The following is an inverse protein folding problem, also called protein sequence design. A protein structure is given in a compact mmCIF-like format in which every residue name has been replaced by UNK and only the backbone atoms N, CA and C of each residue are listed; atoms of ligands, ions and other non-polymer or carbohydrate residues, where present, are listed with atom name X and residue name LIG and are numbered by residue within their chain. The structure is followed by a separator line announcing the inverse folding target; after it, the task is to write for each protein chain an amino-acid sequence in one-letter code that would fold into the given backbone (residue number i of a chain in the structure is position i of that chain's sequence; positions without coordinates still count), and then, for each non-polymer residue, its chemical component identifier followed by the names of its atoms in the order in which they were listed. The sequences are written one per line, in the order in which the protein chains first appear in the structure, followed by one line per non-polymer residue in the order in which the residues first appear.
data_IF_349033284160
#
_entry.id   IF_349033284160
#
_cell.length_a   1.000
_cell.length_b   1.000
_cell.length_c   1.000
_cell.angle_alpha   90.00
_cell.angle_beta   90.00
_cell.angle_gamma   90.00
#
_symmetry.space_group_name_H-M   'P 1'
#
loop_
_entity.id
_entity.type
_entity.pdbx_description
1 polymer ?
#
# COMPACT_ATOMS: atom_id res chain seq x y z
N UNK A 1 31.47 13.88 -22.22
CA UNK A 1 30.97 13.04 -23.04
C UNK A 1 29.52 12.91 -22.44
N UNK A 2 28.75 13.69 -22.22
CA UNK A 2 27.19 13.81 -21.95
C UNK A 2 26.03 13.37 -22.67
N UNK A 3 25.15 12.30 -22.71
CA UNK A 3 24.08 11.93 -22.88
C UNK A 3 22.90 11.89 -22.24
N UNK A 4 21.78 12.59 -22.84
CA UNK A 4 20.98 13.16 -22.36
C UNK A 4 20.12 12.36 -22.27
N UNK A 5 19.49 12.38 -21.00
CA UNK A 5 18.55 11.21 -20.49
C UNK A 5 17.46 12.79 -20.64
N UNK A 6 16.56 12.10 -21.33
CA UNK A 6 15.21 12.61 -21.35
C UNK A 6 14.34 13.25 -20.17
N UNK A 7 14.27 14.53 -20.02
CA UNK A 7 13.76 15.72 -18.77
C UNK A 7 12.57 15.69 -19.50
N UNK A 8 11.59 15.59 -19.30
CA UNK A 8 9.55 16.24 -19.29
C UNK A 8 10.17 16.99 -18.20
N UNK A 9 10.45 18.32 -18.55
CA UNK A 9 10.06 19.26 -17.99
C UNK A 9 8.86 20.38 -19.10
N UNK A 10 7.61 20.96 -18.27
CA UNK A 10 8.08 21.65 -17.34
C UNK A 10 6.42 21.24 -16.22
N UNK A 11 6.30 21.38 -14.61
CA UNK A 11 6.02 22.28 -13.74
C UNK A 11 6.80 22.59 -12.96
N UNK A 12 7.89 23.37 -12.31
CA UNK A 12 8.09 24.32 -11.21
C UNK A 12 7.49 25.19 -12.07
N UNK A 13 6.51 25.77 -11.37
CA UNK A 13 6.13 26.94 -10.93
C UNK A 13 5.30 27.08 -9.51
N UNK A 14 5.82 27.97 -8.55
CA UNK A 14 5.12 28.09 -7.51
C UNK A 14 5.12 27.37 -6.23
N UNK A 15 6.89 27.08 -5.69
CA UNK A 15 6.49 26.62 -4.07
C UNK A 15 6.85 28.30 -3.51
N UNK A 16 5.23 28.80 -3.10
CA UNK A 16 5.05 29.67 -2.44
C UNK A 16 5.26 29.67 -0.61
N UNK A 17 6.42 30.02 0.03
CA UNK A 17 5.86 30.11 1.21
C UNK A 17 5.18 31.21 2.08
N UNK A 18 4.65 31.14 3.34
CA UNK A 18 3.58 31.57 3.64
C UNK A 18 3.29 33.06 3.89
N UNK A 19 2.31 33.74 3.63
CA UNK A 19 2.01 35.28 3.65
C UNK A 19 2.24 35.45 5.21
N UNK A 20 2.99 36.57 5.72
CA UNK A 20 3.43 37.09 6.63
C UNK A 20 2.30 38.39 7.37
N UNK A 21 0.68 37.81 7.04
CA UNK A 21 0.11 38.87 7.92
C UNK A 21 -1.01 38.27 8.75
N UNK A 22 -0.83 37.62 9.49
CA UNK A 22 -1.35 36.43 10.48
C UNK A 22 -0.70 36.33 11.47
N UNK A 23 -1.42 36.93 13.12
CA UNK A 23 -0.80 36.48 14.20
C UNK A 23 -1.64 35.18 14.78
N UNK A 24 -1.09 34.04 14.73
CA UNK A 24 -1.58 32.77 15.16
C UNK A 24 -1.45 32.83 16.55
N UNK A 25 -2.79 32.26 17.49
CA UNK A 25 -1.76 31.64 18.99
C UNK A 25 -2.74 30.47 19.42
N UNK A 26 -2.32 29.64 20.14
CA UNK A 26 -2.77 28.33 20.32
C UNK A 26 -3.56 28.61 22.23
N UNK A 27 -3.36 29.65 22.42
CA UNK A 27 -4.08 30.44 23.92
C UNK A 27 -5.10 30.02 23.87
N UNK A 28 -5.70 29.44 24.67
CA UNK A 28 -7.46 28.90 24.87
C UNK A 28 -8.10 30.35 25.57
N UNK A 29 -7.67 31.14 25.80
CA UNK A 29 -8.36 32.27 26.57
C UNK A 29 -8.07 33.25 25.56
N UNK A 30 -7.77 33.30 24.94
CA UNK A 30 -7.53 34.45 23.34
C UNK A 30 -8.65 33.64 22.63
N UNK A 31 -9.37 32.98 23.06
CA UNK A 31 -10.85 32.73 21.95
C UNK A 31 -11.87 33.65 21.69
N UNK A 32 -11.95 33.99 22.87
CA UNK A 32 -13.22 35.33 23.14
C UNK A 32 -13.17 36.33 22.29
N UNK A 33 -11.46 36.69 22.30
CA UNK A 33 -10.88 38.17 21.29
C UNK A 33 -10.29 37.63 20.04
N UNK A 34 -10.63 36.66 19.57
CA UNK A 34 -10.00 36.60 18.22
C UNK A 34 -10.60 36.35 17.10
N UNK A 35 -10.20 37.08 16.10
CA UNK A 35 -11.50 36.96 15.11
C UNK A 35 -12.05 36.26 14.41
N UNK A 36 -11.03 34.82 14.38
CA UNK A 36 -11.59 33.91 14.00
C UNK A 36 -11.01 32.93 14.53
N UNK A 37 -11.76 31.57 15.18
CA UNK A 37 -11.62 30.41 15.57
C UNK A 37 -11.57 29.20 14.73
N UNK A 38 -10.24 28.28 14.46
CA UNK A 38 -10.04 27.22 13.97
C UNK A 38 -9.84 26.45 14.78
N UNK A 39 -11.52 25.25 14.75
CA UNK A 39 -11.94 23.89 15.15
C UNK A 39 -10.85 23.22 13.83
N UNK A 40 -10.43 22.32 14.76
CA UNK A 40 -9.90 20.96 14.20
C UNK A 40 -10.87 20.50 14.42
N UNK A 41 -11.68 19.63 13.46
CA UNK A 41 -12.77 18.52 13.30
C UNK A 41 -12.48 16.88 14.13
N UNK A 42 -11.53 16.57 14.33
CA UNK A 42 -10.29 15.31 15.15
C UNK A 42 -10.97 15.86 16.09
N UNK A 43 -10.51 17.28 17.03
CA UNK A 43 -10.71 18.03 18.86
C UNK A 43 -12.16 17.85 19.10
N UNK A 44 -12.89 17.99 18.07
CA UNK A 44 -14.43 18.13 18.28
C UNK A 44 -15.50 17.41 18.10
N UNK A 45 -14.90 15.75 17.90
CA UNK A 45 -16.18 15.12 17.26
C UNK A 45 -16.20 13.95 18.75
N UNK A 46 -17.56 13.88 19.42
CA UNK A 46 -17.44 13.05 20.41
C UNK A 46 -17.71 11.54 19.83
N UNK A 47 -17.24 10.99 21.38
CA UNK A 47 -17.21 9.24 21.14
C UNK A 47 -18.41 8.62 20.61
N UNK A 48 -19.75 9.34 20.65
CA UNK A 48 -20.99 9.14 20.37
C UNK A 48 -21.22 9.55 18.87
N UNK A 49 -19.91 10.16 18.00
CA UNK A 49 -20.59 10.65 16.69
C UNK A 49 -21.54 11.50 16.34
N UNK A 50 -21.09 12.49 17.70
CA UNK A 50 -22.08 14.19 17.21
C UNK A 50 -20.57 14.62 17.43
N UNK A 51 -20.97 16.45 17.34
CA UNK A 51 -19.82 17.20 17.35
C UNK A 51 -19.98 18.42 18.65
N UNK A 52 -18.88 18.38 19.55
CA UNK A 52 -19.58 18.80 20.69
C UNK A 52 -18.72 20.25 20.37
N UNK A 53 -19.31 20.95 19.49
CA UNK A 53 -19.15 22.30 19.65
C UNK A 53 -19.12 22.96 20.78
N UNK A 54 -18.06 24.19 21.18
CA UNK A 54 -18.91 25.11 22.37
C UNK A 54 -19.76 26.01 21.77
N UNK A 55 -21.02 26.46 22.67
CA UNK A 55 -21.65 27.46 22.36
C UNK A 55 -21.24 28.76 22.11
N UNK A 56 -22.05 29.03 21.01
CA UNK A 56 -21.29 30.41 20.01
C UNK A 56 -21.78 31.53 21.07
N UNK A 57 -20.65 32.42 21.33
CA UNK A 57 -20.75 33.34 22.12
C UNK A 57 -21.33 34.71 21.50
N UNK A 58 -20.55 34.82 20.35
CA UNK A 58 -20.20 35.96 19.20
C UNK A 58 -20.91 35.75 17.70
N UNK A 59 -21.77 35.83 17.34
CA UNK A 59 -22.36 35.80 15.82
C UNK A 59 -21.28 36.48 14.81
N UNK A 60 -21.07 37.49 15.45
CA UNK A 60 -19.62 37.85 14.59
C UNK A 60 -18.35 37.31 14.19
N UNK A 61 -17.50 36.30 14.88
CA UNK A 61 -16.67 35.52 14.92
C UNK A 61 -17.14 34.56 14.13
N UNK A 62 -15.82 34.52 13.00
CA UNK A 62 -16.06 33.73 12.21
C UNK A 62 -15.05 32.37 12.46
N UNK A 63 -15.99 31.15 12.83
CA UNK A 63 -15.78 29.52 12.77
C UNK A 63 -15.21 29.57 11.73
N UNK A 64 -13.74 28.83 11.31
CA UNK A 64 -13.44 27.72 10.46
C UNK A 64 -13.28 26.20 10.85
N UNK A 65 -14.20 25.73 10.02
CA UNK A 65 -13.88 24.24 10.40
C UNK A 65 -12.33 23.94 9.67
N UNK A 66 -11.33 23.87 9.78
CA UNK A 66 -10.07 22.77 9.29
C UNK A 66 -10.57 21.85 9.15
N UNK A 67 -10.75 21.58 7.79
CA UNK A 67 -10.44 19.69 7.34
C UNK A 67 -9.87 19.55 6.30
N UNK A 68 -8.47 19.28 6.66
CA UNK A 68 -7.66 18.48 5.76
C UNK A 68 -8.57 17.52 4.63
N UNK A 69 -9.70 17.29 5.14
CA UNK A 69 -10.23 15.84 4.48
C UNK A 69 -11.56 16.17 4.82
N UNK A 70 -12.00 15.12 2.97
CA UNK A 70 -13.67 15.46 3.52
C UNK A 70 -14.47 14.68 4.52
N UNK A 71 -15.50 14.91 4.76
CA UNK A 71 -16.84 14.36 5.96
C UNK A 71 -16.38 12.57 6.01
N UNK A 72 -16.32 12.48 4.41
CA UNK A 72 -16.45 10.91 4.41
C UNK A 72 -14.66 9.82 5.24
N UNK A 73 -13.88 10.84 5.17
CA UNK A 73 -12.44 10.54 5.12
C UNK A 73 -12.10 11.16 6.82
N UNK A 74 -12.63 12.07 7.34
CA UNK A 74 -12.58 12.40 8.51
C UNK A 74 -12.12 11.78 9.98
N UNK A 75 -12.51 10.44 9.63
CA UNK A 75 -12.11 9.13 10.21
C UNK A 75 -12.01 8.09 9.67
N UNK A 76 -11.45 6.88 9.72
CA UNK A 76 -11.96 5.88 8.96
C UNK A 76 -12.98 5.35 10.25
N UNK A 77 -14.32 5.55 9.66
CA UNK A 77 -15.19 4.72 10.28
C UNK A 77 -14.89 3.25 9.82
N UNK A 78 -14.08 2.49 11.10
CA UNK A 78 -13.45 1.06 11.08
C UNK A 78 -14.42 0.38 11.22
N UNK A 79 -15.30 0.26 11.79
CA UNK A 79 -16.71 -0.38 11.61
C UNK A 79 -16.90 -0.53 10.17
N UNK A 80 -17.68 0.49 10.04
CA UNK A 80 -18.48 0.34 8.54
C UNK A 80 -17.50 0.21 7.30
N UNK A 81 -16.14 0.37 7.34
CA UNK A 81 -15.38 0.30 6.89
C UNK A 81 -14.61 -1.21 6.22
N UNK A 82 -14.82 -2.23 7.55
CA UNK A 82 -14.71 -3.83 7.56
C UNK A 82 -16.48 -4.36 7.27
N UNK A 83 -17.62 -3.64 7.75
CA UNK A 83 -18.93 -4.38 7.75
C UNK A 83 -19.26 -4.33 6.37
N UNK A 84 -18.42 -3.92 5.33
CA UNK A 84 -18.96 -3.80 3.90
C UNK A 84 -18.57 -4.50 2.99
N UNK A 85 -16.99 -4.88 3.79
CA UNK A 85 -15.82 -5.84 2.41
C UNK A 85 -16.78 -7.33 3.13
N UNK A 86 -16.94 -7.93 1.85
CA UNK A 86 -17.34 -9.21 1.73
C UNK A 86 -16.84 -10.60 1.12
N UNK A 87 -15.80 -10.10 0.43
CA UNK A 87 -14.47 -10.78 0.43
C UNK A 87 -13.49 -10.89 0.78
N UNK A 88 -12.81 -12.15 0.64
CA UNK A 88 -11.85 -12.59 1.95
C UNK A 88 -10.28 -11.75 0.94
N UNK A 89 -9.81 -12.49 -0.16
CA UNK A 89 -8.72 -12.45 -0.65
C UNK A 89 -8.84 -11.54 -2.28
N UNK A 90 -8.01 -11.08 -2.49
CA UNK A 90 -7.60 -10.33 -4.25
C UNK A 90 -6.72 -10.51 -4.42
N UNK A 91 -6.41 -10.51 -5.75
CA UNK A 91 -4.80 -10.25 -6.45
C UNK A 91 -5.17 -9.99 -7.85
N UNK A 92 -4.46 -8.61 -7.97
CA UNK A 92 -3.77 -7.74 -9.49
C UNK A 92 -2.38 -8.75 -10.43
N UNK A 93 -2.85 -9.04 -11.11
CA UNK A 93 -1.42 -9.86 -11.92
C UNK A 93 -1.63 -10.10 -13.10
N UNK A 94 -1.01 -9.16 -14.09
CA UNK A 94 -0.85 -9.27 -15.70
C UNK A 94 0.72 -9.51 -16.37
N UNK A 95 1.51 -10.06 -14.95
CA UNK A 95 2.57 -10.61 -15.92
C UNK A 95 3.05 -12.02 -15.10
N UNK A 96 2.71 -12.89 -15.80
CA UNK A 96 2.63 -14.35 -15.25
C UNK A 96 3.58 -15.28 -15.41
N UNK A 97 4.38 -16.18 -14.78
CA UNK A 97 5.53 -16.65 -14.75
C UNK A 97 7.09 -15.67 -14.53
N UNK A 98 6.48 -15.47 -12.86
CA UNK A 98 7.67 -14.31 -12.65
C UNK A 98 8.36 -15.03 -11.63
N UNK A 99 9.46 -14.56 -11.56
CA UNK A 99 10.86 -15.33 -10.85
C UNK A 99 10.62 -15.46 -9.34
N UNK A 100 10.15 -14.96 -8.65
CA UNK A 100 9.31 -15.06 -7.58
C UNK A 100 8.62 -16.27 -7.49
N UNK A 101 8.22 -16.37 -8.51
CA UNK A 101 7.51 -18.08 -8.69
C UNK A 101 5.94 -17.56 -7.62
N UNK A 102 5.31 -16.28 -7.91
CA UNK A 102 4.13 -15.71 -6.65
C UNK A 102 2.95 -16.97 -7.38
N UNK A 103 2.76 -17.09 -8.71
CA UNK A 103 1.28 -17.36 -9.50
C UNK A 103 1.59 -18.66 -8.60
N UNK A 104 2.88 -19.44 -8.77
CA UNK A 104 2.84 -20.81 -7.73
C UNK A 104 2.15 -21.20 -6.10
N UNK A 105 2.86 -19.81 -5.57
CA UNK A 105 2.16 -19.45 -4.16
C UNK A 105 1.49 -19.18 -4.13
N UNK A 106 0.24 -18.37 -4.74
CA UNK A 106 -1.42 -18.28 -5.20
C UNK A 106 -2.05 -19.01 -5.28
N UNK A 107 -1.05 -19.93 -6.69
CA UNK A 107 -2.01 -21.51 -7.09
C UNK A 107 -2.33 -22.64 -5.31
N UNK A 108 -0.88 -22.48 -4.62
CA UNK A 108 -0.92 -23.39 -3.33
C UNK A 108 -1.90 -22.53 -2.58
N UNK A 109 -2.19 -21.53 -1.84
CA UNK A 109 -3.21 -20.71 -1.13
C UNK A 109 -4.44 -20.64 -1.30
N UNK A 110 -4.85 -20.70 -2.89
CA UNK A 110 -6.40 -20.76 -3.78
C UNK A 110 -6.90 -22.32 -3.05
N UNK A 111 -6.38 -23.27 -2.51
CA UNK A 111 -6.68 -24.51 -2.34
C UNK A 111 -7.28 -24.30 -1.43
N UNK A 112 -6.97 -23.46 -0.38
CA UNK A 112 -6.87 -23.13 1.34
C UNK A 112 -8.20 -21.78 1.86
N UNK A 113 -8.32 -20.96 0.51
CA UNK A 113 -8.85 -19.53 0.96
C UNK A 113 -9.23 -18.93 -0.25
N UNK A 114 -10.74 -18.60 -0.61
CA UNK A 114 -10.99 -18.28 -1.59
C UNK A 114 -10.24 -17.07 -2.43
N UNK A 115 -9.06 -16.76 -3.69
CA UNK A 115 -8.52 -16.18 -4.01
C UNK A 115 -8.97 -15.74 -5.28
N UNK A 116 -9.65 -14.27 -5.32
CA UNK A 116 -9.78 -14.05 -6.43
C UNK A 116 -8.62 -13.07 -7.36
N UNK A 117 -8.56 -13.70 -8.73
CA UNK A 117 -7.87 -13.21 -9.31
C UNK A 117 -7.94 -12.33 -10.39
N UNK A 118 -7.53 -10.96 -11.10
CA UNK A 118 -7.95 -9.73 -11.44
C UNK A 118 -6.76 -9.91 -12.74
N UNK A 119 -6.67 -9.86 -13.28
CA UNK A 119 -5.63 -9.15 -14.63
C UNK A 119 -5.47 -10.62 -15.73
N UNK A 120 -4.34 -10.23 -16.40
CA UNK A 120 -4.06 -11.48 -17.15
C UNK A 120 -4.14 -12.97 -17.12
N UNK A 121 -3.15 -12.98 -15.75
CA UNK A 121 -3.20 -14.11 -14.89
C UNK A 121 -4.47 -14.64 -14.36
N UNK A 122 -5.50 -13.82 -14.68
CA UNK A 122 -6.72 -14.72 -14.02
C UNK A 122 -8.27 -14.42 -14.41
N UNK A 123 -8.83 -15.29 -14.31
CA UNK A 123 -10.89 -15.10 -15.12
C UNK A 123 -11.18 -13.73 -14.70
N UNK A 124 -10.79 -13.03 -13.87
CA UNK A 124 -11.35 -11.58 -13.38
C UNK A 124 -10.52 -10.18 -14.21
N UNK A 125 -11.63 -9.28 -14.33
CA UNK A 125 -10.95 -7.98 -15.31
C UNK A 125 -10.93 -6.97 -14.63
N UNK A 126 -10.00 -6.15 -14.41
CA UNK A 126 -10.32 -4.29 -13.90
C UNK A 126 -11.07 -3.54 -14.88
N UNK A 127 -11.36 -4.34 -16.03
CA UNK A 127 -12.04 -3.71 -17.17
C UNK A 127 -11.22 -3.17 -17.82
N UNK A 128 -11.64 -2.20 -19.17
CA UNK A 128 -10.78 -1.25 -20.23
C UNK A 128 -9.59 -0.38 -19.59
N UNK A 129 -9.20 -1.09 -18.05
CA UNK A 129 -8.90 0.26 -17.76
C UNK A 129 -6.99 0.03 -17.80
N UNK A 130 -6.75 -1.23 -18.14
CA UNK A 130 -5.25 -1.70 -18.37
C UNK A 130 -4.71 -1.14 -19.76
N UNK A 131 -4.70 -0.24 -19.75
CA UNK A 131 -3.71 0.58 -20.99
C UNK A 131 -2.25 1.34 -20.21
N UNK A 132 -1.63 0.95 -20.23
CA UNK A 132 0.13 1.21 -19.83
C UNK A 132 -0.38 2.87 -19.92
N UNK A 133 0.40 3.08 -19.16
CA UNK A 133 0.66 4.89 -18.85
C UNK A 133 -0.16 5.39 -18.39
N UNK A 134 -1.20 5.06 -17.74
CA UNK A 134 -1.90 6.14 -16.59
C UNK A 134 -1.73 5.24 -14.90
N UNK A 135 -0.58 5.82 -14.32
CA UNK A 135 -0.28 5.43 -12.52
C UNK A 135 -1.94 5.43 -12.00
N UNK A 136 -3.05 6.51 -12.75
CA UNK A 136 -3.78 6.20 -12.01
C UNK A 136 -5.11 5.85 -12.19
N UNK A 137 -4.73 5.00 -13.59
CA UNK A 137 -5.98 4.13 -14.10
C UNK A 137 -6.36 2.99 -13.29
N UNK A 138 -5.16 2.79 -12.47
CA UNK A 138 -4.55 1.23 -11.44
C UNK A 138 -5.70 1.61 -10.03
N UNK A 139 -5.37 2.31 -10.00
CA UNK A 139 -6.08 3.35 -8.33
C UNK A 139 -7.76 2.93 -8.64
N UNK A 140 -8.62 3.23 -9.51
CA UNK A 140 -9.78 2.51 -9.45
C UNK A 140 -9.92 0.99 -9.76
N UNK A 141 -9.10 0.18 -9.97
CA UNK A 141 -9.38 -1.25 -9.28
C UNK A 141 -9.31 -1.38 -8.48
N UNK A 142 -8.12 -0.88 -7.54
CA UNK A 142 -7.62 -0.67 -6.14
C UNK A 142 -8.58 -0.52 -5.29
N UNK A 143 -9.15 0.65 -5.45
CA UNK A 143 -10.21 1.18 -4.82
C UNK A 143 -11.33 0.52 -4.79
N UNK A 144 -11.78 -0.14 -5.80
CA UNK A 144 -12.91 -0.86 -5.68
C UNK A 144 -12.83 -1.92 -4.99
N UNK A 145 -11.50 -2.64 -5.48
CA UNK A 145 -11.30 -3.46 -4.63
C UNK A 145 -11.14 -3.30 -2.96
N UNK A 146 -10.16 -2.47 -2.68
CA UNK A 146 -10.57 -1.66 -1.46
C UNK A 146 -11.94 -1.45 -0.71
N UNK A 147 -12.68 -1.43 -1.16
CA UNK A 147 -14.31 -1.56 -0.55
C UNK A 147 -14.94 -2.82 -0.81
N UNK A 148 -14.45 -4.27 -0.87
CA UNK A 148 -14.69 -5.51 -1.31
C UNK A 148 -14.06 -6.44 -0.12
N UNK A 149 -12.71 -6.12 -0.76
CA UNK A 149 -12.00 -7.41 0.17
C UNK A 149 -11.20 -6.91 1.57
N UNK A 150 -11.25 -7.92 2.58
CA UNK A 150 -9.65 -7.37 3.49
C UNK A 150 -8.47 -7.49 3.15
N UNK A 151 -8.19 -8.43 2.30
CA UNK A 151 -6.92 -8.55 2.01
C UNK A 151 -6.73 -8.35 0.25
N UNK A 152 -5.20 -7.95 0.42
CA UNK A 152 -4.66 -7.90 -0.72
C UNK A 152 -3.26 -8.23 -1.19
N UNK A 153 -2.95 -9.34 -1.72
CA UNK A 153 -1.66 -10.23 -2.54
C UNK A 153 -1.25 -9.24 -3.22
N UNK A 154 -0.21 -8.46 -2.39
CA UNK A 154 0.70 -7.49 -2.81
C UNK A 154 2.24 -8.06 -2.88
N UNK A 155 2.21 -9.34 -4.02
CA UNK A 155 3.40 -10.04 -4.50
C UNK A 155 4.12 -9.43 -5.80
N UNK A 156 5.26 -9.28 -5.37
CA UNK A 156 6.20 -8.96 -5.80
C UNK A 156 7.05 -9.79 -7.09
N UNK A 157 6.90 -9.30 -8.36
CA UNK A 157 7.61 -10.47 -9.78
C UNK A 157 8.80 -10.92 -9.63
N UNK A 158 9.60 -10.37 -7.79
CA UNK A 158 11.29 -10.48 -7.82
C UNK A 158 11.15 -10.35 -6.25
N UNK A 159 11.67 -11.67 -5.52
CA UNK A 159 11.94 -11.25 -4.40
C UNK A 159 13.07 -11.10 -4.31
N UNK A 160 13.19 -9.54 -4.14
CA UNK A 160 14.90 -8.81 -3.58
C UNK A 160 14.78 -8.05 -2.78
N UNK A 161 16.21 -8.00 -2.26
CA UNK A 161 16.59 -6.78 -1.24
C UNK A 161 16.04 -5.49 -1.49
N UNK A 162 14.79 -4.60 -0.96
CA UNK A 162 14.56 -3.25 -1.12
C UNK A 162 12.96 -3.29 -2.00
N UNK A 163 12.97 -4.47 -2.94
CA UNK A 163 12.16 -4.12 -4.02
C UNK A 163 10.37 -3.97 -3.26
N UNK A 164 10.02 -3.14 -2.92
CA UNK A 164 8.78 -3.06 -2.42
C UNK A 164 8.34 -2.44 -3.61
N UNK A 165 7.15 -2.22 -4.30
CA UNK A 165 6.53 -1.35 -5.35
C UNK A 165 5.09 -1.01 -4.98
N UNK A 166 4.53 -0.17 -5.86
CA UNK A 166 3.34 0.32 -5.88
C UNK A 166 1.94 -0.93 -4.74
N UNK A 167 2.13 -1.89 -5.45
CA UNK A 167 1.10 -3.20 -5.02
C UNK A 167 0.98 -3.09 -3.22
N UNK A 168 1.94 -2.49 -2.97
CA UNK A 168 1.95 -2.37 -1.23
C UNK A 168 1.50 -1.21 -0.91
N UNK A 169 1.86 -0.20 -1.78
CA UNK A 169 1.06 0.72 -0.83
C UNK A 169 -0.38 1.21 -1.37
N UNK A 170 -0.75 0.95 -2.82
CA UNK A 170 -2.09 1.10 -3.23
C UNK A 170 -3.24 -0.09 -2.23
N UNK A 171 -2.25 -0.98 -2.10
CA UNK A 171 -3.66 -1.68 -0.79
C UNK A 171 -3.69 -1.54 0.59
N UNK A 172 -2.46 -0.51 1.45
CA UNK A 172 -2.54 0.47 2.21
C UNK A 172 -3.13 1.40 1.81
N UNK A 173 -3.53 2.53 0.87
CA UNK A 173 -3.91 3.20 0.68
C UNK A 173 -5.43 3.32 0.24
N UNK A 174 -5.99 1.86 -0.23
CA UNK A 174 -7.50 1.81 -0.27
C UNK A 174 -7.77 0.56 0.89
N UNK A 175 -6.92 0.61 1.76
CA UNK A 175 -8.26 -0.02 3.13
C UNK A 175 -7.94 -1.42 3.26
N UNK A 176 -6.98 -1.92 2.38
CA UNK A 176 -6.75 -3.61 2.32
C UNK A 176 -5.56 -3.53 3.28
N UNK A 177 -5.24 -4.99 3.62
CA UNK A 177 -4.46 -5.34 4.69
C UNK A 177 -3.52 -6.08 3.50
N UNK A 178 -2.20 -5.44 3.03
CA UNK A 178 -1.31 -6.21 2.09
C UNK A 178 -1.05 -6.92 2.42
N UNK A 179 -1.37 -8.33 2.02
CA UNK A 179 -0.28 -9.86 2.24
C UNK A 179 1.00 -9.73 1.16
N UNK A 180 2.00 -9.72 1.63
CA UNK A 180 3.46 -9.52 1.49
C UNK A 180 4.42 -11.11 1.19
N UNK A 181 5.10 -11.42 0.15
CA UNK A 181 6.43 -11.99 0.33
C UNK A 181 7.75 -11.41 0.41
N UNK A 182 7.59 -11.03 1.85
CA UNK A 182 8.84 -10.06 2.32
C UNK A 182 10.44 -10.77 2.19
N UNK A 183 10.71 -12.10 1.94
CA UNK A 183 11.39 -13.13 2.37
C UNK A 183 13.13 -12.06 1.95
N UNK A 184 12.96 -11.37 1.25
CA UNK A 184 14.31 -10.45 1.06
C UNK A 184 14.45 -8.93 0.90
N UNK A 185 13.01 -8.22 1.21
CA UNK A 185 13.03 -7.01 1.42
C UNK A 185 12.01 -6.38 2.26
N UNK A 186 12.62 -5.45 3.35
CA UNK A 186 12.56 -4.86 4.70
C UNK A 186 11.14 -4.03 4.60
N UNK A 187 9.79 -4.75 4.89
CA UNK A 187 8.56 -3.95 4.76
C UNK A 187 8.60 -3.51 6.22
N UNK A 188 8.95 -3.53 6.86
CA UNK A 188 9.15 -3.06 8.60
C UNK A 188 9.81 -1.55 9.02
N UNK A 189 10.36 -1.43 7.95
CA UNK A 189 11.60 -0.09 7.78
C UNK A 189 11.05 0.74 6.97
N UNK A 190 9.53 0.46 6.26
CA UNK A 190 8.61 1.35 5.46
C UNK A 190 7.44 1.69 5.32
N UNK A 191 6.74 0.83 6.59
CA UNK A 191 5.42 0.57 7.18
C UNK A 191 4.91 0.55 8.25
N UNK A 192 4.26 0.97 8.96
CA UNK A 192 4.00 0.93 10.60
C UNK A 192 3.88 -0.13 10.84
N UNK A 193 4.08 -0.91 11.84
CA UNK A 193 4.27 -2.43 12.53
C UNK A 193 2.36 -2.68 12.17
N UNK A 194 1.80 -4.18 12.43
CA UNK A 194 0.96 -4.08 11.84
C UNK A 194 -0.49 -3.58 11.42
N UNK A 195 0.48 -3.16 9.57
CA UNK A 195 -0.14 -2.83 8.62
C UNK A 195 -0.20 -4.07 7.70
N UNK A 196 0.55 -4.64 7.75
CA UNK A 196 0.72 -5.79 6.77
C UNK A 196 0.97 -7.60 6.95
N UNK A 197 0.44 -8.56 6.54
CA UNK A 197 0.85 -9.63 6.83
C UNK A 197 2.23 -10.11 6.08
N UNK A 198 3.09 -10.92 6.75
CA UNK A 198 4.12 -11.40 5.92
C UNK A 198 3.75 -13.05 5.40
N UNK A 199 3.11 -13.62 4.32
CA UNK A 199 3.54 -14.99 3.93
C UNK A 199 4.70 -16.04 4.45
N UNK A 200 5.84 -15.26 4.89
CA UNK A 200 6.68 -15.67 5.28
C UNK A 200 7.26 -16.09 6.58
N UNK A 201 6.06 -15.51 7.50
CA UNK A 201 6.08 -15.93 8.69
C UNK A 201 5.04 -16.85 9.21
N UNK A 202 5.08 -17.86 8.12
CA UNK A 202 4.13 -18.71 7.97
C UNK A 202 4.47 -19.77 7.69
N UNK A 203 4.45 -21.27 7.79
CA UNK A 203 5.30 -22.48 7.45
C UNK A 203 4.78 -22.75 5.97
N UNK A 204 3.65 -22.85 5.92
CA UNK A 204 2.97 -22.71 4.59
C UNK A 204 1.91 -22.27 4.07
N UNK A 205 1.54 -21.81 2.83
CA UNK A 205 0.31 -21.31 2.27
C UNK A 205 -1.24 -21.97 2.99
N UNK A 206 -0.75 -23.05 3.47
CA UNK A 206 -2.02 -23.45 4.56
C UNK A 206 -2.28 -22.88 5.55
N UNK A 207 -1.14 -22.56 6.24
CA UNK A 207 -1.15 -22.27 7.35
C UNK A 207 -1.61 -20.35 7.39
N UNK A 208 -0.85 -19.73 6.91
CA UNK A 208 -1.41 -18.15 5.84
C UNK A 208 -3.07 -18.41 5.96
N UNK A 209 -3.16 -19.25 5.15
CA UNK A 209 -4.61 -19.36 4.53
C UNK A 209 -5.58 -19.44 5.64
N UNK A 210 -5.65 -20.35 6.59
CA UNK A 210 -6.01 -20.64 8.02
C UNK A 210 -5.80 -19.26 9.01
N UNK A 211 -4.99 -18.47 8.76
CA UNK A 211 -4.71 -17.42 9.84
C UNK A 211 -5.60 -15.83 9.05
N UNK A 212 -5.59 -15.99 7.79
CA UNK A 212 -6.69 -14.63 7.23
C UNK A 212 -7.63 -15.60 7.12
N UNK A 213 -8.55 -16.75 7.40
CA UNK A 213 -9.64 -16.92 7.55
C UNK A 213 -10.19 -16.64 9.18
N UNK A 214 -8.88 -16.82 9.92
CA UNK A 214 -8.83 -16.41 11.52
C UNK A 214 -9.47 -14.42 11.54
N UNK A 215 -8.63 -13.80 10.93
CA UNK A 215 -8.75 -12.65 10.80
C UNK A 215 -10.19 -12.19 9.78
N UNK A 216 -10.88 -13.12 9.05
CA UNK A 216 -11.80 -13.12 8.41
C UNK A 216 -13.47 -13.29 9.34
N UNK A 217 -13.28 -13.69 9.77
CA UNK A 217 -14.07 -13.93 11.11
C UNK A 217 -14.10 -13.31 12.22
N UNK A 218 -12.97 -12.48 12.78
CA UNK A 218 -13.05 -11.47 13.87
C UNK A 218 -12.93 -10.49 13.15
N UNK A 219 -13.62 -9.28 13.13
CA UNK A 219 -13.69 -7.95 12.98
C UNK A 219 -12.75 -7.03 13.85
N UNK A 220 -12.57 -7.78 14.91
CA UNK A 220 -11.70 -6.82 16.32
C UNK A 220 -10.18 -6.99 15.50
N UNK A 221 -10.05 -8.18 15.21
CA UNK A 221 -8.63 -8.43 14.93
C UNK A 221 -7.99 -8.25 14.08
N UNK A 222 -9.18 -8.41 12.88
CA UNK A 222 -9.07 -7.87 11.26
C UNK A 222 -8.39 -5.71 12.07
N UNK A 223 -9.46 -5.15 12.18
CA UNK A 223 -9.31 -3.96 12.85
C UNK A 223 -7.86 -3.20 13.14
N UNK A 224 -7.41 -4.19 14.10
CA UNK A 224 -5.76 -4.21 14.42
C UNK A 224 -5.00 -3.60 13.10
N UNK A 225 -5.11 -4.65 12.19
CA UNK A 225 -4.34 -4.19 10.81
C UNK A 225 -4.64 -2.64 10.29
N UNK A 226 -5.69 -2.21 10.52
CA UNK A 226 -6.29 -0.96 9.52
C UNK A 226 -5.80 0.12 10.95
N UNK A 227 -6.02 0.03 12.39
CA UNK A 227 -5.57 1.35 13.28
C UNK A 227 -4.37 2.16 13.43
N UNK A 228 -3.20 2.04 12.45
CA UNK A 228 -2.09 2.67 12.26
C UNK A 228 -2.79 4.00 11.64
N UNK A 229 -3.45 3.85 10.47
CA UNK A 229 -4.40 4.74 9.81
C UNK A 229 -4.48 6.20 10.52
N UNK A 230 -4.79 6.14 11.80
CA UNK A 230 -5.34 6.85 12.63
C UNK A 230 -3.86 7.93 12.65
N UNK A 231 -2.63 7.55 12.48
CA UNK A 231 -1.68 8.67 12.86
C UNK A 231 -0.45 8.36 11.57
N UNK A 232 -1.48 7.56 10.41
CA UNK A 232 -0.14 7.73 9.03
C UNK A 232 -1.17 7.99 8.24
N UNK A 233 -0.75 8.95 7.21
CA UNK A 233 -1.66 8.28 5.98
C UNK A 233 -0.37 7.84 4.38
N UNK A 234 -1.01 7.39 3.61
CA UNK A 234 -0.16 6.99 2.44
C UNK A 234 -0.16 7.83 1.35
N UNK A 235 0.94 8.27 1.71
CA UNK A 235 1.48 9.18 -0.08
C UNK A 235 1.81 8.53 -1.01
N UNK A 236 1.73 8.46 -2.06
CA UNK A 236 2.13 7.49 -3.17
C UNK A 236 2.89 8.85 -4.14
N UNK A 237 3.19 9.83 -4.21
CA UNK A 237 3.79 10.91 -4.56
C UNK A 237 3.46 11.38 -6.11
N UNK A 238 2.99 12.84 -6.12
CA UNK A 238 2.81 12.66 -7.61
C UNK A 238 4.13 13.10 -8.05
N UNK A 239 4.15 12.85 -9.64
CA UNK A 239 5.30 12.48 -10.06
C UNK A 239 7.09 12.92 -10.07
N UNK A 240 7.04 14.88 -9.56
CA UNK A 240 8.01 14.66 -8.97
C UNK A 240 8.48 15.59 -7.35
N UNK A 241 6.77 16.05 -6.87
CA UNK A 241 7.06 16.80 -5.82
C UNK A 241 8.09 16.21 -4.37
N UNK A 242 7.40 15.65 -4.13
CA UNK A 242 8.30 14.75 -2.91
C UNK A 242 9.36 14.45 -3.40
N UNK A 243 9.60 13.60 -4.66
CA UNK A 243 11.47 12.69 -4.51
C UNK A 243 12.12 14.04 -5.25
N UNK A 244 11.98 15.26 -5.36
CA UNK A 244 12.79 16.14 -5.89
C UNK A 244 13.44 17.48 -5.00
N UNK A 245 12.07 17.74 -3.97
CA UNK A 245 12.51 18.63 -3.09
C UNK A 245 13.12 17.94 -1.57
N UNK A 246 12.99 16.30 -1.64
CA UNK A 246 13.35 15.34 -0.77
C UNK A 246 14.93 15.22 -1.08
N UNK A 247 15.28 14.93 -2.60
CA UNK A 247 16.42 14.06 -2.70
C UNK A 247 17.17 15.47 -2.42
N UNK A 248 17.04 17.05 -2.52
CA UNK A 248 17.45 18.35 -2.74
C UNK A 248 17.69 18.26 -1.10
N UNK A 249 17.08 18.30 -0.36
CA UNK A 249 17.15 18.70 0.98
C UNK A 249 18.02 17.28 1.90
N UNK A 250 18.40 15.94 1.02
CA UNK A 250 19.15 15.06 1.53
C UNK A 250 20.68 15.30 1.07
N UNK A 251 20.60 15.72 -0.44
CA UNK A 251 21.90 15.93 -1.02
C UNK A 251 22.67 17.42 -0.52
N UNK A 252 21.72 18.42 0.43
CA UNK A 252 21.91 19.29 1.07
C UNK A 252 22.23 19.30 2.33
N UNK A 253 22.11 17.91 3.06
CA UNK A 253 23.05 17.51 4.56
C UNK A 253 21.58 17.85 5.39
N UNK A 254 20.33 18.79 5.16
CA UNK A 254 19.40 19.23 6.16
C UNK A 254 18.46 17.83 6.72
N UNK A 255 18.73 17.05 6.31
CA UNK A 255 17.57 15.76 6.71
C UNK A 255 18.83 14.32 6.25
N UNK A 256 20.04 14.17 5.87
CA UNK A 256 20.95 13.59 6.03
C UNK A 256 20.95 12.34 7.10
N UNK A 257 21.35 11.06 7.20
CA UNK A 257 21.68 10.66 8.03
C UNK A 257 23.28 11.00 7.91
N UNK A 258 23.73 10.45 9.27
CA UNK A 258 24.88 10.31 9.69
C UNK A 258 26.17 9.40 8.65
N UNK A 259 25.47 8.70 7.84
CA UNK A 259 26.19 7.58 7.41
C UNK A 259 25.92 7.72 6.09
N UNK A 260 26.15 8.37 4.83
CA UNK A 260 26.00 7.88 3.49
C UNK A 260 27.26 6.48 2.99
N UNK A 261 26.14 5.76 2.56
CA UNK A 261 27.62 4.25 2.29
C UNK A 261 27.76 4.89 0.83
N UNK A 262 29.13 4.89 0.24
CA UNK A 262 29.22 5.30 -1.05
C UNK A 262 29.47 3.83 -1.53
N UNK A 263 29.01 3.47 -2.82
CA UNK A 263 29.62 2.11 -3.44
C UNK A 263 30.27 1.76 -4.50
N UNK A 264 31.29 1.43 -4.77
CA UNK A 264 31.88 1.27 -5.81
C UNK A 264 31.91 0.71 -7.25
N UNK A 265 30.96 -0.34 -6.68
CA UNK A 265 30.13 -1.18 -8.02
C UNK A 265 28.08 -1.05 -7.95
N UNK A 266 27.76 -0.12 -9.03
CA UNK A 266 26.11 -0.51 -8.95
C UNK A 266 25.89 -1.59 -9.11
N UNK A 267 26.31 -2.44 -9.79
CA UNK A 267 26.10 -4.37 -10.12
C UNK A 267 26.60 -4.91 -9.19
N UNK A 268 27.06 -4.30 -8.11
CA UNK A 268 27.67 -5.17 -7.18
C UNK A 268 26.70 -5.59 -6.24
N UNK A 269 26.51 -3.72 -5.77
CA UNK A 269 25.29 -3.56 -5.18
C UNK A 269 23.86 -3.66 -5.15
N UNK A 270 23.75 -3.60 -6.50
CA UNK A 270 22.33 -3.42 -7.00
C UNK A 270 21.35 -5.06 -7.63
N UNK A 271 22.62 -5.80 -7.96
CA UNK A 271 22.54 -7.53 -8.33
C UNK A 271 22.96 -8.36 -7.69
N UNK A 272 24.14 -8.37 -7.13
CA UNK A 272 25.05 -9.41 -6.54
C UNK A 272 24.84 -9.35 -5.35
N UNK A 273 24.59 -8.08 -4.13
CA UNK A 273 24.22 -7.60 -2.90
C UNK A 273 22.51 -8.07 -2.60
N UNK A 274 21.87 -8.15 -3.66
CA UNK A 274 20.33 -7.99 -3.88
C UNK A 274 20.02 -8.82 -2.76
N UNK A 275 20.71 -10.68 -2.80
CA UNK A 275 19.91 -11.44 -2.18
C UNK A 275 18.56 -11.71 -2.33
N UNK A 276 18.39 -12.11 -3.70
CA UNK A 276 16.65 -12.30 -4.36
C UNK A 276 16.38 -14.17 -4.44
N UNK A 277 15.34 -13.84 -3.22
CA UNK A 277 15.06 -15.57 -3.39
C UNK A 277 13.37 -15.82 -4.32
N UNK A 278 13.27 -17.15 -4.26
CA UNK A 278 12.18 -17.81 -5.15
C UNK A 278 11.44 -18.84 -4.14
N UNK A 279 10.47 -18.46 -4.27
CA UNK A 279 9.56 -20.02 -3.69
C UNK A 279 9.66 -21.07 -4.72
N UNK A 280 9.84 -22.35 -3.62
CA UNK A 280 10.02 -23.67 -4.00
C UNK A 280 9.02 -24.30 -3.69
N UNK A 281 8.08 -24.79 -4.75
CA UNK A 281 6.88 -25.41 -5.05
C UNK A 281 6.82 -26.61 -4.07
N UNK A 282 7.77 -27.25 -4.44
CA UNK A 282 8.03 -28.87 -4.05
C UNK A 282 8.44 -28.99 -2.42
N UNK A 283 9.15 -27.82 -2.01
CA UNK A 283 9.05 -27.90 -0.64
C UNK A 283 8.30 -27.21 0.17
N UNK A 284 7.61 -26.03 -0.15
CA UNK A 284 6.83 -25.18 -0.06
C UNK A 284 7.21 -23.86 0.68
N UNK A 285 8.66 -23.68 0.31
CA UNK A 285 9.18 -22.75 1.20
C UNK A 285 10.44 -21.59 0.25
N UNK A 286 10.65 -20.61 0.86
CA UNK A 286 11.37 -19.49 0.21
C UNK A 286 12.98 -20.12 0.17
N UNK A 287 13.37 -19.83 -1.15
CA UNK A 287 15.19 -20.26 -1.08
C UNK A 287 15.74 -18.93 -1.55
N UNK A 288 17.40 -19.11 -1.30
CA UNK A 288 18.23 -18.21 -2.37
C UNK A 288 18.01 -18.42 -3.98
N UNK A 289 17.80 -17.43 -4.71
CA UNK A 289 18.12 -17.89 -6.31
C UNK A 289 19.34 -18.13 -6.58
N UNK A 290 19.93 -18.72 -7.42
CA UNK A 290 21.70 -19.34 -7.75
C UNK A 290 21.54 -17.96 -8.88
N UNK A 291 22.70 -17.76 -8.36
CA UNK A 291 23.37 -16.91 -9.23
C UNK A 291 22.94 -17.36 -10.68
N UNK A 292 23.07 -18.34 -11.73
CA UNK A 292 23.14 -18.60 -12.67
C UNK A 292 21.52 -18.78 -13.08
N UNK A 293 20.48 -18.79 -12.31
CA UNK A 293 18.93 -18.18 -12.37
C UNK A 293 19.07 -17.18 -12.37
N UNK A 294 19.81 -16.01 -12.38
CA UNK A 294 19.67 -14.44 -12.25
C UNK A 294 19.01 -13.83 -13.87
N UNK A 295 18.22 -13.57 -13.96
CA UNK A 295 17.98 -13.37 -15.54
C UNK A 295 17.15 -13.84 -16.29
N UNK A 296 16.96 -15.37 -15.70
CA UNK A 296 16.35 -16.36 -16.40
C UNK A 296 14.79 -16.22 -16.51
N UNK A 297 14.33 -16.71 -17.40
CA UNK A 297 12.69 -16.78 -17.37
C UNK A 297 12.14 -18.06 -16.63
N UNK A 298 11.63 -17.69 -15.84
CA UNK A 298 10.85 -18.86 -15.21
C UNK A 298 9.65 -19.77 -16.63
N UNK A 299 10.33 -20.96 -17.01
CA UNK A 299 9.25 -21.40 -17.95
C UNK A 299 8.00 -22.13 -17.39
N UNK A 300 6.49 -21.67 -17.06
CA UNK A 300 5.86 -21.75 -16.10
C UNK A 300 4.66 -21.94 -17.20
N UNK A 301 3.41 -22.47 -17.21
CA UNK A 301 2.12 -22.38 -17.92
C UNK A 301 1.94 -21.32 -18.37
N UNK A 302 1.29 -21.38 -19.72
CA UNK A 302 1.01 -19.66 -20.20
C UNK A 302 -0.18 -19.31 -19.33
N UNK A 303 -0.52 -17.99 -19.95
CA UNK A 303 -1.54 -16.70 -19.71
C UNK A 303 -2.81 -17.69 -19.38
N UNK A 304 -2.91 -18.59 -20.35
CA UNK A 304 -4.67 -18.89 -20.49
C UNK A 304 -4.75 -20.59 -19.33
N UNK A 305 -3.50 -21.05 -19.40
CA UNK A 305 -3.43 -22.54 -18.41
C UNK A 305 -3.59 -21.62 -17.03
N UNK A 306 -2.84 -20.58 -16.65
CA UNK A 306 -2.98 -19.94 -15.34
C UNK A 306 -4.48 -19.42 -14.77
N UNK A 307 -4.83 -19.01 -15.96
CA UNK A 307 -6.12 -18.62 -15.82
C UNK A 307 -7.31 -19.38 -15.58
N UNK A 308 -7.12 -20.78 -16.48
CA UNK A 308 -8.06 -21.73 -16.30
C UNK A 308 -7.83 -22.39 -14.86
N UNK A 309 -6.38 -23.04 -14.58
CA UNK A 309 -6.09 -22.75 -13.39
C UNK A 309 -6.57 -22.57 -11.80
N UNK A 310 -6.47 -21.11 -12.03
CA UNK A 310 -7.09 -20.41 -10.94
C UNK A 310 -9.19 -19.90 -11.24
N UNK A 311 -9.59 -20.25 -12.21
CA UNK A 311 -11.00 -20.41 -12.69
C UNK A 311 -11.42 -21.70 -11.51
N UNK A 312 -10.48 -23.25 -11.57
CA UNK A 312 -10.81 -23.89 -11.41
C UNK A 312 -10.76 -23.94 -10.07
N UNK A 313 -10.08 -23.46 -9.10
CA UNK A 313 -9.77 -23.25 -7.45
C UNK A 313 -10.52 -22.09 -7.43
N UNK A 314 -11.21 -21.11 -7.93
CA UNK A 314 -12.62 -20.11 -6.90
C UNK A 314 -13.69 -21.08 -6.65
N UNK A 315 -13.54 -22.22 -7.86
CA UNK A 315 -14.77 -22.78 -7.86
C UNK A 315 -14.54 -23.80 -6.78
N UNK A 316 -13.69 -24.42 -6.63
CA UNK A 316 -13.42 -25.66 -5.40
C UNK A 316 -13.08 -24.97 -4.05
N UNK A 317 -13.20 -23.67 -4.20
CA UNK A 317 -12.85 -23.22 -2.87
C UNK A 317 -14.42 -22.57 -1.83
N UNK A 318 -15.20 -22.57 -2.99
CA UNK A 318 -16.85 -22.19 -2.67
C UNK A 318 -17.19 -23.64 -2.22
N UNK A 319 -16.75 -24.64 -2.42
CA UNK A 319 -17.54 -26.07 -2.39
C UNK A 319 -17.09 -26.88 -0.60
N UNK A 320 -16.64 -25.90 -0.22
CA UNK A 320 -15.89 -26.55 1.14
C UNK A 320 -16.38 -25.39 2.08
#
# INVERSE_FOLDING_TARGET
MFVPVYVFAPVITDARCEESRCDFTHDRDSVASSDAVLFNLEEIFSVDGGLDLPKRSRPDQTWILLLLEAPYHSRLDLERTIANKKGKVAWIASHCNTMSRREEYVGQLARYIEVHVYGRCGPRSCGRVLRLMDPFADSRCHRRLGRTYKFFLAFENSLCRDYATEKFYLALKHDMVPVVMASAADYDSIAPRNSFIKADDFPSPKDLAHYLHLLDANDDLYGEYLKWKRDFRVELGFPFDPLVCDLCSKLHGVRSPSRSRAHRSLYEWYVNESACRVFDVSHLRFQPVSTDELGGSYDGPGDDEWKKLFADREIESRSQ
#
